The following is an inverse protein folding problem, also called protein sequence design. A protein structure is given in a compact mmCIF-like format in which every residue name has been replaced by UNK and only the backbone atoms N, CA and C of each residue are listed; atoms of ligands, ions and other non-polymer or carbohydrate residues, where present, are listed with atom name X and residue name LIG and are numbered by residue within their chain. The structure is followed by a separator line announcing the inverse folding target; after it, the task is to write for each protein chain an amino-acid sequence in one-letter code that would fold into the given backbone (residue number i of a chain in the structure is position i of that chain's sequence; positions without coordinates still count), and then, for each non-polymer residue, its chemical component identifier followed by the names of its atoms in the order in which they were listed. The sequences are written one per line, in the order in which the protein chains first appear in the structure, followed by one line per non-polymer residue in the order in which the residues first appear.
data_IF_735614067724
#
_entry.id   IF_735614067724
#
_cell.length_a   1.000
_cell.length_b   1.000
_cell.length_c   1.000
_cell.angle_alpha   90.00
_cell.angle_beta   90.00
_cell.angle_gamma   90.00
#
_symmetry.space_group_name_H-M   'P 1'
#
loop_
_entity.id
_entity.type
_entity.pdbx_description
1 polymer ?
#
# COMPACT_ATOMS: atom_id res chain seq x y z
N UNK A 1 67.49 -18.37 -15.88
CA UNK A 1 65.91 -18.38 -16.59
C UNK A 1 64.84 -18.10 -15.64
N UNK A 2 64.65 -18.26 -14.46
CA UNK A 2 63.24 -18.14 -13.45
C UNK A 2 62.57 -16.97 -13.32
N UNK A 3 63.07 -15.91 -13.55
CA UNK A 3 62.44 -14.66 -13.12
C UNK A 3 61.19 -14.18 -14.29
N UNK A 4 61.27 -14.54 -15.47
CA UNK A 4 60.29 -13.51 -16.47
C UNK A 4 58.90 -14.16 -16.30
N UNK A 5 58.37 -14.40 -15.27
CA UNK A 5 57.25 -15.11 -15.08
C UNK A 5 56.96 -14.40 -14.10
N UNK A 6 57.43 -13.59 -13.82
CA UNK A 6 56.70 -12.94 -12.37
C UNK A 6 56.56 -10.90 -12.42
N UNK A 7 56.83 -10.78 -13.84
CA UNK A 7 56.96 -9.32 -14.75
C UNK A 7 55.95 -9.16 -15.47
N UNK A 8 54.92 -10.60 -15.43
CA UNK A 8 53.79 -10.45 -16.44
C UNK A 8 52.49 -10.31 -14.87
N UNK A 9 52.40 -9.77 -14.13
CA UNK A 9 51.08 -9.39 -13.57
C UNK A 9 50.82 -7.92 -12.83
N UNK A 10 51.87 -7.18 -13.56
CA UNK A 10 51.66 -5.87 -13.19
C UNK A 10 51.27 -5.35 -14.66
N UNK A 11 50.51 -5.78 -15.41
CA UNK A 11 49.65 -5.38 -16.79
C UNK A 11 48.29 -5.33 -16.92
N UNK A 12 47.39 -5.27 -15.62
CA UNK A 12 46.13 -5.18 -15.52
C UNK A 12 45.78 -3.20 -14.79
N UNK A 13 46.83 -2.19 -14.80
CA UNK A 13 46.47 -1.47 -14.22
C UNK A 13 46.38 -0.22 -15.41
N UNK A 14 45.18 -0.58 -16.16
CA UNK A 14 44.78 0.62 -17.37
C UNK A 14 43.59 0.47 -17.79
N UNK A 15 42.34 0.50 -16.77
CA UNK A 15 40.98 0.39 -17.42
C UNK A 15 40.88 2.10 -16.86
N UNK A 16 40.64 2.97 -17.34
CA UNK A 16 40.02 4.25 -17.65
C UNK A 16 39.08 4.42 -16.40
N UNK A 17 39.09 5.66 -15.79
CA UNK A 17 38.55 6.46 -15.17
C UNK A 17 37.66 7.06 -16.23
N UNK A 18 36.32 7.28 -15.35
CA UNK A 18 34.71 8.17 -16.08
C UNK A 18 34.33 8.46 -14.59
N UNK A 19 34.85 10.23 -14.60
CA UNK A 19 33.88 10.90 -13.11
C UNK A 19 32.76 11.12 -14.50
N UNK A 20 31.40 11.27 -13.82
CA UNK A 20 30.45 12.06 -13.38
C UNK A 20 29.44 11.73 -13.25
N UNK A 21 28.91 11.59 -11.83
CA UNK A 21 27.74 12.32 -11.79
C UNK A 21 26.61 10.62 -12.00
N UNK A 22 26.80 9.54 -11.25
CA UNK A 22 25.73 8.60 -10.63
C UNK A 22 25.56 9.17 -8.88
N UNK A 23 24.22 10.13 -8.73
CA UNK A 23 23.62 10.57 -7.50
C UNK A 23 23.76 9.03 -7.10
N UNK A 24 24.27 8.74 -6.05
CA UNK A 24 23.96 7.34 -4.62
C UNK A 24 22.96 8.43 -4.66
N UNK A 25 21.80 7.37 -4.79
CA UNK A 25 20.78 7.23 -3.93
C UNK A 25 21.16 6.86 -2.78
N UNK A 26 21.71 6.88 -1.95
CA UNK A 26 21.64 6.56 -0.59
C UNK A 26 20.14 7.22 -0.35
N UNK A 27 19.17 6.18 -0.35
CA UNK A 27 17.99 6.24 0.25
C UNK A 27 18.14 6.39 2.04
N UNK A 28 18.65 7.16 2.69
CA UNK A 28 18.96 7.54 3.57
C UNK A 28 17.19 7.90 4.20
N UNK A 29 16.92 6.23 4.63
CA UNK A 29 15.71 6.56 5.01
C UNK A 29 15.15 8.01 5.87
N UNK A 30 15.36 9.05 5.50
CA UNK A 30 14.61 10.12 5.97
C UNK A 30 13.30 9.70 6.15
N UNK A 31 12.77 9.34 7.45
CA UNK A 31 11.49 9.54 7.78
C UNK A 31 10.96 10.70 7.91
N UNK A 32 10.63 11.27 6.41
CA UNK A 32 9.81 11.92 5.93
C UNK A 32 8.54 11.59 6.69
N UNK A 33 7.86 11.81 7.29
CA UNK A 33 6.91 11.65 7.64
C UNK A 33 6.04 11.46 6.27
N UNK A 34 5.39 10.49 5.84
CA UNK A 34 4.38 10.31 4.74
C UNK A 34 3.26 10.79 4.92
N UNK A 35 3.33 12.21 4.58
CA UNK A 35 1.79 12.39 4.83
C UNK A 35 1.14 11.72 3.93
N UNK A 36 -0.10 11.00 4.47
CA UNK A 36 -0.86 10.07 3.07
C UNK A 36 -0.28 8.55 3.43
N UNK A 37 -1.83 7.86 2.73
CA UNK A 37 -1.38 6.56 3.07
C UNK A 37 -1.21 5.75 1.51
N UNK A 38 0.37 5.67 1.45
CA UNK A 38 0.46 4.78 0.62
C UNK A 38 0.18 3.60 -0.14
N UNK A 39 -0.83 3.33 -0.92
CA UNK A 39 -1.26 2.25 -1.63
C UNK A 39 -0.48 1.23 -1.88
N UNK A 40 -0.44 -0.29 -1.54
CA UNK A 40 0.78 -1.16 -1.93
C UNK A 40 -0.49 -2.25 -2.64
N UNK A 41 -1.20 -2.25 -2.54
CA UNK A 41 -2.27 -3.54 -3.13
C UNK A 41 -3.70 -3.13 -3.62
N UNK A 42 -4.38 -3.54 -4.40
CA UNK A 42 -5.66 -3.16 -4.74
C UNK A 42 -5.83 -4.48 -4.93
N UNK A 43 -6.96 -4.60 -4.68
CA UNK A 43 -7.71 -6.14 -4.61
C UNK A 43 -9.35 -6.15 -5.06
N UNK A 44 -9.69 -7.15 -5.51
CA UNK A 44 -11.41 -6.83 -5.53
C UNK A 44 -12.02 -8.06 -5.27
N UNK A 45 -13.32 -8.10 -4.39
CA UNK A 45 -14.66 -9.17 -4.05
C UNK A 45 -15.93 -8.33 -4.56
N UNK A 46 -16.27 -9.71 -5.24
CA UNK A 46 -17.76 -9.15 -5.57
C UNK A 46 -17.92 -7.59 -6.12
N UNK A 47 -18.77 -6.76 -5.59
CA UNK A 47 -19.09 -5.39 -5.89
C UNK A 47 -17.83 -4.61 -5.34
N UNK A 48 -17.28 -4.96 -4.86
CA UNK A 48 -16.38 -3.75 -3.63
C UNK A 48 -15.35 -4.19 -4.32
N UNK A 49 -13.94 -3.08 -3.88
CA UNK A 49 -12.56 -3.04 -3.95
C UNK A 49 -12.20 -3.15 -3.03
N UNK A 50 -10.95 -3.84 -2.36
CA UNK A 50 -10.17 -3.72 -0.86
C UNK A 50 -8.81 -3.14 -1.34
N UNK A 51 -8.58 -1.61 -1.01
CA UNK A 51 -7.57 -0.74 -0.85
C UNK A 51 -6.30 -0.92 0.03
N UNK A 52 -5.39 -1.87 -0.11
CA UNK A 52 -4.28 -2.00 0.74
C UNK A 52 -3.52 -0.87 1.36
N UNK A 53 -3.72 -0.24 1.40
CA UNK A 53 -2.74 0.97 2.24
C UNK A 53 -1.68 0.86 3.29
N UNK A 54 -0.59 1.58 3.52
CA UNK A 54 0.37 1.89 4.33
C UNK A 54 0.48 3.39 4.82
N UNK A 55 0.84 3.66 6.51
CA UNK A 55 1.07 5.02 6.69
C UNK A 55 2.04 4.75 7.86
N UNK A 56 3.06 5.06 7.69
CA UNK A 56 4.24 4.49 8.73
C UNK A 56 4.63 3.42 8.90
N UNK A 57 4.37 2.53 10.34
CA UNK A 57 4.41 1.57 10.79
C UNK A 57 2.92 0.52 10.64
N UNK A 58 2.13 1.41 10.48
CA UNK A 58 0.80 0.75 10.43
C UNK A 58 -0.20 0.27 9.03
N UNK A 59 -0.89 -0.69 8.71
CA UNK A 59 -1.09 -1.17 7.73
C UNK A 59 -2.93 -1.14 7.70
N UNK A 60 -3.91 -0.98 6.47
CA UNK A 60 -4.92 -0.69 6.72
C UNK A 60 -5.79 -1.23 5.06
N UNK A 61 -6.64 -1.69 5.35
CA UNK A 61 -7.02 -2.41 4.63
C UNK A 61 -8.71 -1.44 4.12
N UNK A 62 -8.80 -1.04 3.26
CA UNK A 62 -9.82 0.05 2.95
C UNK A 62 -11.21 -0.39 1.72
N UNK A 63 -12.33 -0.56 2.09
CA UNK A 63 -13.19 -1.47 1.73
C UNK A 63 -14.24 0.24 0.64
N UNK A 64 -14.23 -0.25 -0.38
CA UNK A 64 -14.81 0.80 -1.06
C UNK A 64 -16.02 0.00 -2.08
N UNK A 65 -17.61 0.27 -2.48
CA UNK A 65 -17.97 -0.35 -3.05
C UNK A 65 -17.47 0.31 -4.84
N UNK A 66 -17.65 -0.80 -5.60
CA UNK A 66 -17.82 -0.27 -6.80
C UNK A 66 -18.94 0.72 -7.60
N UNK A 67 -18.38 1.78 -7.82
CA UNK A 67 -18.89 2.51 -8.29
C UNK A 67 -17.84 3.34 -9.59
N UNK A 68 -18.71 3.67 -10.45
CA UNK A 68 -17.79 3.90 -11.08
C UNK A 68 -18.47 5.76 -11.90
N UNK A 69 -17.15 6.51 -11.03
CA UNK A 69 -16.90 8.45 -10.92
C UNK A 69 -15.83 8.64 -12.51
N UNK A 70 -16.60 8.98 -13.20
CA UNK A 70 -15.86 10.10 -14.10
C UNK A 70 -15.32 11.28 -13.83
N UNK A 71 -15.66 11.75 -12.68
CA UNK A 71 -14.54 13.02 -12.05
C UNK A 71 -14.22 13.50 -10.52
N UNK A 72 -12.75 12.11 -10.82
CA UNK A 72 -11.51 11.99 -10.06
C UNK A 72 -10.55 11.52 -10.57
N UNK A 73 -9.60 11.66 -9.23
CA UNK A 73 -8.01 10.65 -9.55
C UNK A 73 -8.45 9.14 -9.08
N UNK A 74 -8.16 8.93 -10.40
CA UNK A 74 -7.87 7.11 -10.37
C UNK A 74 -7.27 6.64 -9.21
N UNK A 75 -7.66 6.15 -7.86
CA UNK A 75 -6.49 5.29 -7.40
C UNK A 75 -5.50 4.34 -7.77
N UNK A 76 -4.31 4.02 -7.61
CA UNK A 76 -3.27 3.44 -8.01
C UNK A 76 -2.17 3.27 -7.27
N UNK A 77 -1.79 1.38 -7.11
CA UNK A 77 -0.41 0.99 -6.05
C UNK A 77 0.83 1.80 -6.72
N UNK A 78 1.44 2.13 -5.45
CA UNK A 78 2.44 2.85 -5.82
C UNK A 78 2.50 4.69 -5.26
N UNK A 79 1.51 4.55 -5.43
CA UNK A 79 1.14 6.65 -4.97
C UNK A 79 0.28 6.54 -3.73
N UNK A 80 0.89 8.10 -2.73
CA UNK A 80 0.00 8.34 -1.81
C UNK A 80 -1.49 9.25 -1.34
N UNK A 81 -2.11 9.00 -0.96
CA UNK A 81 -3.39 9.57 -0.58
C UNK A 81 -3.68 9.82 0.45
N UNK A 82 -4.64 10.93 0.97
CA UNK A 82 -4.86 11.92 2.54
C UNK A 82 -6.36 11.10 2.43
N UNK A 83 -6.70 9.76 2.95
CA UNK A 83 -7.88 9.23 2.73
C UNK A 83 -8.49 9.36 4.04
N UNK A 84 -9.64 9.69 4.18
CA UNK A 84 -10.28 10.16 5.23
C UNK A 84 -11.06 9.04 6.32
N UNK A 85 -9.61 8.01 7.01
CA UNK A 85 -10.18 7.02 6.96
C UNK A 85 -11.33 6.85 8.38
N UNK A 86 -12.42 5.86 7.99
CA UNK A 86 -13.03 5.29 9.07
C UNK A 86 -13.29 4.28 9.32
N UNK A 87 -13.07 3.90 10.83
CA UNK A 87 -12.94 2.59 11.73
C UNK A 87 -14.62 1.89 11.36
N UNK A 88 -14.81 0.69 10.50
CA UNK A 88 -15.80 -0.23 10.38
C UNK A 88 -16.45 -1.11 11.63
N UNK A 89 -15.53 -0.93 12.88
CA UNK A 89 -15.82 -1.90 13.79
C UNK A 89 -17.00 -0.50 14.64
N UNK A 90 -16.77 0.74 14.20
CA UNK A 90 -17.77 1.70 15.08
C UNK A 90 -19.29 1.17 14.27
N UNK A 91 -20.00 0.54 13.53
CA UNK A 91 -20.76 0.24 13.20
C UNK A 91 -21.32 0.51 11.87
N UNK A 92 -20.97 1.26 10.98
CA UNK A 92 -21.72 1.44 10.07
C UNK A 92 -20.71 2.05 8.52
N UNK A 93 -20.86 1.51 7.49
CA UNK A 93 -19.89 2.07 6.24
C UNK A 93 -20.76 2.62 5.59
N UNK A 94 -20.89 4.14 5.52
CA UNK A 94 -22.28 4.71 4.85
C UNK A 94 -23.63 4.73 5.40
N UNK A 95 -24.48 4.62 4.58
CA UNK A 95 -25.97 4.35 5.55
C UNK A 95 -26.25 2.37 5.53
N UNK A 96 -24.95 1.74 5.27
CA UNK A 96 -25.26 0.35 5.85
C UNK A 96 -24.43 0.05 7.44
N UNK A 97 -25.74 -0.52 8.05
CA UNK A 97 -25.68 -0.87 9.52
C UNK A 97 -24.86 -2.38 9.09
N UNK A 98 -23.55 -2.49 9.62
CA UNK A 98 -22.72 -3.66 10.23
C UNK A 98 -23.11 -4.24 11.22
N UNK A 99 -23.79 -5.51 11.05
CA UNK A 99 -23.90 -6.02 12.56
C UNK A 99 -22.50 -6.75 13.20
N UNK A 100 -21.22 -6.61 13.55
CA UNK A 100 -20.55 -6.97 14.60
C UNK A 100 -21.51 -7.89 15.28
N UNK A 101 -21.69 -8.80 14.93
CA UNK A 101 -23.07 -9.93 15.83
C UNK A 101 -22.19 -10.58 16.80
N UNK A 102 -21.67 -9.86 17.86
CA UNK A 102 -21.35 -10.62 19.48
C UNK A 102 -20.45 -12.06 19.13
N UNK A 103 -19.41 -11.84 18.72
CA UNK A 103 -18.33 -12.62 19.37
C UNK A 103 -17.09 -12.50 19.41
N UNK A 104 -16.43 -13.01 20.21
CA UNK A 104 -15.16 -12.51 20.26
C UNK A 104 -13.87 -12.91 19.09
N UNK A 105 -14.18 -13.34 18.06
CA UNK A 105 -13.43 -14.09 17.13
C UNK A 105 -13.95 -13.71 15.68
N UNK A 106 -14.71 -12.72 15.63
CA UNK A 106 -15.62 -12.39 14.39
C UNK A 106 -14.21 -11.36 13.31
N UNK A 107 -13.72 -12.39 12.65
CA UNK A 107 -12.50 -11.68 11.96
C UNK A 107 -13.14 -11.60 10.39
N UNK A 108 -14.41 -11.30 9.88
CA UNK A 108 -15.26 -11.41 8.71
C UNK A 108 -16.15 -10.79 9.49
N UNK A 109 -16.53 -9.68 8.11
CA UNK A 109 -17.75 -8.94 8.21
C UNK A 109 -18.51 -9.14 6.58
N UNK A 110 -19.89 -9.05 6.92
CA UNK A 110 -21.26 -9.05 5.84
C UNK A 110 -21.16 -7.87 5.31
N UNK A 111 -21.00 -7.65 4.33
CA UNK A 111 -21.44 -5.92 3.48
C UNK A 111 -22.65 -6.09 2.97
N UNK A 112 -22.66 -7.77 2.13
CA UNK A 112 -24.50 -7.92 1.88
C UNK A 112 -24.10 -9.20 1.77
N UNK A 113 -25.62 -9.50 1.25
CA UNK A 113 -25.80 -11.06 0.62
C UNK A 113 -24.96 -12.08 0.19
N UNK A 114 -24.04 -11.27 -0.66
CA UNK A 114 -23.14 -12.46 -0.99
C UNK A 114 -21.71 -12.18 -0.79
N UNK A 115 -21.60 -11.40 -0.03
CA UNK A 115 -20.13 -10.50 0.18
C UNK A 115 -19.49 -10.31 1.67
N UNK A 116 -18.89 -11.76 2.24
CA UNK A 116 -18.24 -11.26 3.43
C UNK A 116 -16.58 -10.82 3.13
N UNK A 117 -15.86 -9.77 4.46
CA UNK A 117 -14.97 -9.19 4.12
C UNK A 117 -14.01 -9.93 5.58
N UNK A 118 -13.20 -10.50 5.51
CA UNK A 118 -12.57 -10.61 6.79
C UNK A 118 -10.92 -10.00 6.75
N UNK A 119 -10.66 -9.87 7.82
CA UNK A 119 -9.30 -9.02 8.26
C UNK A 119 -8.52 -9.75 8.16
N UNK A 120 -7.06 -9.05 7.96
CA UNK A 120 -5.71 -10.05 8.06
C UNK A 120 -4.90 -10.19 9.25
N UNK A 121 -5.30 -11.54 9.53
CA UNK A 121 -5.30 -12.11 10.95
C UNK A 121 -4.23 -12.07 11.90
N UNK A 122 -2.79 -11.17 11.35
CA UNK A 122 -2.09 -11.22 11.66
C UNK A 122 -1.18 -9.28 12.05
N UNK A 123 -1.99 -8.35 10.86
CA UNK A 123 -1.36 -7.19 10.83
C UNK A 123 -2.71 -6.56 10.15
N UNK A 124 -3.84 -6.69 10.16
CA UNK A 124 -4.27 -5.61 9.67
C UNK A 124 -5.65 -6.11 10.86
N UNK A 125 -6.05 -5.30 11.88
CA UNK A 125 -7.40 -5.83 13.21
C UNK A 125 -8.24 -4.59 12.75
N UNK A 126 -8.78 -3.92 11.85
CA UNK A 126 -10.03 -3.33 11.20
C UNK A 126 -10.06 -3.33 10.12
N UNK A 127 -11.25 -2.89 9.05
CA UNK A 127 -11.74 -3.01 8.45
C UNK A 127 -11.68 -1.24 8.05
N UNK A 128 -11.57 -0.30 6.96
CA UNK A 128 -11.61 0.78 7.31
C UNK A 128 -12.43 1.24 5.86
N UNK A 129 -13.69 2.40 6.05
CA UNK A 129 -14.08 3.37 4.55
C UNK A 129 -13.64 4.55 4.95
N UNK A 130 -13.88 5.09 3.37
CA UNK A 130 -13.10 6.66 3.36
C UNK A 130 -14.43 7.38 3.10
N UNK A 131 -14.41 8.38 3.30
CA UNK A 131 -15.34 9.21 3.03
C UNK A 131 -14.85 10.11 1.62
N UNK A 132 -13.87 9.87 1.35
CA UNK A 132 -13.03 10.66 -0.02
C UNK A 132 -12.92 9.87 -0.94
N UNK A 133 -13.42 8.20 -0.99
CA UNK A 133 -13.00 7.40 -2.16
C UNK A 133 -14.73 6.66 -2.72
N UNK A 134 -14.65 6.59 -3.54
CA UNK A 134 -15.97 6.08 -4.25
C UNK A 134 -15.54 5.01 -5.54
N UNK A 135 -15.59 3.73 -5.29
CA UNK A 135 -14.84 2.16 -6.08
C UNK A 135 -13.38 2.83 -5.48
N UNK A 136 -12.63 2.90 -6.66
CA UNK A 136 -11.11 3.84 -7.07
C UNK A 136 -10.98 4.90 -7.35
N UNK A 137 -11.84 5.71 -7.08
CA UNK A 137 -11.99 7.44 -7.29
C UNK A 137 -11.62 8.06 -5.99
N UNK A 138 -10.62 8.60 -6.06
CA UNK A 138 -10.65 9.90 -5.28
C UNK A 138 -10.87 10.83 -5.27
N UNK A 139 -11.58 11.20 -4.41
CA UNK A 139 -12.36 13.12 -4.14
C UNK A 139 -11.69 14.00 -3.33
N UNK A 140 -10.86 14.53 -4.02
CA UNK A 140 -10.69 15.87 -3.13
C UNK A 140 -10.94 16.83 -2.42
#
# INVERSE_FOLDING_TARGET
MKYTLLLMVLFFLACVSSTLTGKGYLNQKERVSAKGYEVYKIDSINTYYLIYAKRGDSLYKIVSKKNFNRKCTEIKSGLSYDFKLHSSLKGFIGNIAISAKQLPHVNCYSYDDSTEICLEKDSITDLYHADNIQGLCYIK
#
